data_IF_441148149809
#
_entry.id   IF_441148149809
#
_cell.length_a   1.000
_cell.length_b   1.000
_cell.length_c   1.000
_cell.angle_alpha   90.00
_cell.angle_beta   90.00
_cell.angle_gamma   90.00
#
_symmetry.space_group_name_H-M   'P 1'
#
loop_
_entity.id
_entity.type
_entity.pdbx_description
1 polymer ?
#
# COMPACT_ATOMS: atom_id res chain seq x y z
N UNK A 1 -17.15 -39.30 -19.00
CA UNK A 1 -16.83 -38.09 -20.09
C UNK A 1 -16.02 -37.07 -19.63
N UNK A 2 -14.57 -37.51 -20.41
CA UNK A 2 -13.78 -36.50 -20.08
C UNK A 2 -13.84 -34.76 -20.39
N UNK A 3 -13.60 -33.67 -19.87
CA UNK A 3 -13.84 -32.71 -19.70
C UNK A 3 -12.42 -32.13 -19.10
N UNK A 4 -11.70 -32.12 -20.12
CA UNK A 4 -9.80 -31.35 -19.64
C UNK A 4 -10.20 -29.88 -20.11
N UNK A 5 -10.06 -29.14 -19.20
CA UNK A 5 -9.92 -27.64 -19.27
C UNK A 5 -8.52 -27.37 -18.47
N UNK A 6 -7.57 -26.28 -19.39
CA UNK A 6 -6.39 -25.93 -19.34
C UNK A 6 -6.26 -25.09 -18.53
N UNK A 7 -5.38 -25.20 -17.09
CA UNK A 7 -4.89 -24.00 -16.21
C UNK A 7 -3.58 -23.64 -16.52
N UNK A 8 -3.30 -22.73 -17.36
CA UNK A 8 -1.81 -22.07 -16.79
C UNK A 8 -1.90 -21.82 -15.51
N UNK A 9 -0.81 -22.23 -14.81
CA UNK A 9 -0.27 -22.00 -13.90
C UNK A 9 0.69 -21.13 -14.16
N UNK A 10 1.01 -19.87 -13.59
CA UNK A 10 2.21 -19.51 -12.79
C UNK A 10 3.18 -20.11 -12.05
N UNK A 11 3.82 -20.77 -12.63
CA UNK A 11 5.17 -21.36 -11.88
C UNK A 11 6.18 -20.42 -12.07
N UNK A 12 6.17 -19.52 -10.64
CA UNK A 12 7.97 -18.62 -10.45
C UNK A 12 8.58 -19.80 -10.12
N UNK A 13 9.46 -20.28 -10.55
CA UNK A 13 10.22 -21.20 -10.58
C UNK A 13 11.68 -20.79 -9.76
N UNK A 14 11.92 -20.83 -8.54
CA UNK A 14 12.99 -19.91 -7.60
C UNK A 14 14.21 -20.98 -7.81
N UNK A 15 14.89 -21.45 -8.94
CA UNK A 15 15.72 -21.71 -8.88
C UNK A 15 17.24 -20.98 -8.97
N UNK A 16 17.66 -20.63 -7.74
CA UNK A 16 19.08 -20.42 -7.32
C UNK A 16 20.00 -21.73 -6.95
N UNK A 17 20.67 -21.63 -7.78
CA UNK A 17 21.91 -22.51 -7.79
C UNK A 17 23.35 -21.72 -8.10
N UNK A 18 23.64 -20.95 -6.62
CA UNK A 18 25.14 -20.10 -6.57
C UNK A 18 25.70 -21.88 -7.29
N UNK A 19 26.39 -21.07 -7.75
CA UNK A 19 27.82 -21.99 -8.57
C UNK A 19 28.68 -21.31 -8.49
N UNK A 20 29.68 -21.03 -7.62
CA UNK A 20 30.83 -20.27 -6.99
C UNK A 20 32.09 -21.24 -7.87
N UNK A 21 32.48 -21.15 -8.85
CA UNK A 21 33.85 -21.88 -9.46
C UNK A 21 35.04 -20.53 -9.25
N UNK A 22 35.83 -20.91 -8.36
CA UNK A 22 36.98 -19.85 -8.40
C UNK A 22 37.92 -20.73 -9.27
N UNK A 23 38.66 -19.78 -10.31
CA UNK A 23 39.36 -20.20 -11.26
C UNK A 23 40.27 -19.38 -11.24
N UNK A 24 41.63 -19.96 -10.30
CA UNK A 24 42.85 -18.58 -10.64
C UNK A 24 43.47 -19.05 -11.74
N UNK A 25 43.71 -17.98 -12.80
CA UNK A 25 44.95 -18.05 -13.98
C UNK A 25 44.81 -16.43 -13.94
N UNK A 26 46.06 -16.28 -13.43
CA UNK A 26 47.08 -15.13 -13.88
C UNK A 26 47.60 -15.57 -14.96
N UNK A 27 47.14 -14.48 -16.33
CA UNK A 27 48.05 -14.24 -17.03
C UNK A 27 48.37 -12.67 -17.18
N UNK A 28 49.29 -11.93 -16.76
CA UNK A 28 50.15 -10.72 -17.70
C UNK A 28 49.74 -10.51 -19.03
N UNK A 29 48.63 -10.12 -19.61
CA UNK A 29 49.05 -9.03 -21.11
C UNK A 29 48.21 -8.01 -21.00
N UNK A 30 49.23 -7.17 -21.16
CA UNK A 30 49.11 -6.18 -22.30
C UNK A 30 48.56 -4.74 -20.91
N UNK A 31 48.72 -3.79 -21.32
CA UNK A 31 48.34 -2.67 -20.91
C UNK A 31 47.58 -1.92 -21.93
N UNK A 32 46.42 -2.00 -22.20
CA UNK A 32 45.59 -2.01 -23.28
C UNK A 32 45.60 0.32 -23.29
N UNK A 33 46.01 0.79 -23.75
CA UNK A 33 46.28 2.28 -23.31
C UNK A 33 44.98 2.45 -24.34
N UNK A 34 44.03 1.82 -25.00
CA UNK A 34 42.86 2.58 -25.83
C UNK A 34 41.93 3.42 -24.38
N UNK A 35 42.36 4.41 -24.88
CA UNK A 35 41.10 5.21 -24.48
C UNK A 35 39.81 4.67 -24.62
N UNK A 36 39.22 3.96 -23.33
CA UNK A 36 37.90 3.57 -23.31
C UNK A 36 36.83 5.02 -23.81
N UNK A 37 36.93 5.32 -24.64
CA UNK A 37 35.65 6.19 -25.36
C UNK A 37 34.48 4.90 -25.31
N UNK A 38 34.02 4.48 -24.12
CA UNK A 38 32.67 3.95 -23.96
C UNK A 38 31.97 5.20 -24.82
N UNK A 39 31.59 4.97 -25.89
CA UNK A 39 29.91 5.78 -26.10
C UNK A 39 29.02 5.55 -24.94
N UNK A 40 28.66 6.37 -24.30
CA UNK A 40 28.01 6.20 -23.08
C UNK A 40 26.44 6.24 -23.81
N UNK A 41 25.67 5.08 -24.16
CA UNK A 41 24.72 4.89 -24.64
C UNK A 41 23.61 6.10 -24.35
N UNK A 42 23.60 6.84 -24.98
CA UNK A 42 22.35 8.06 -24.38
C UNK A 42 20.91 7.37 -24.44
N UNK A 43 20.60 6.41 -24.85
CA UNK A 43 19.56 5.57 -24.98
C UNK A 43 19.04 4.92 -23.24
N UNK A 44 20.19 4.06 -22.71
CA UNK A 44 20.25 3.34 -21.75
C UNK A 44 20.67 4.72 -20.60
N UNK A 45 20.91 5.86 -20.49
CA UNK A 45 21.27 6.63 -19.69
C UNK A 45 19.67 7.43 -19.62
N UNK A 46 18.79 7.52 -20.77
CA UNK A 46 17.81 8.02 -20.58
C UNK A 46 16.52 7.34 -20.00
N UNK A 47 16.88 5.91 -20.20
CA UNK A 47 15.77 4.69 -19.67
C UNK A 47 16.07 5.06 -18.37
N UNK A 48 17.09 5.00 -17.51
CA UNK A 48 17.70 5.22 -16.46
C UNK A 48 17.04 6.19 -14.98
N UNK A 49 17.24 7.34 -16.35
CA UNK A 49 16.65 8.36 -15.75
C UNK A 49 14.72 8.54 -15.59
N UNK A 50 14.23 7.80 -16.12
CA UNK A 50 13.07 7.47 -16.41
C UNK A 50 12.75 6.34 -15.29
N UNK A 51 13.09 5.40 -15.33
CA UNK A 51 12.97 4.80 -14.50
C UNK A 51 13.17 5.17 -12.75
N UNK A 52 14.48 6.09 -13.09
CA UNK A 52 14.77 6.67 -11.28
C UNK A 52 13.57 7.10 -11.27
N UNK A 53 12.88 8.06 -12.00
CA UNK A 53 12.22 9.32 -11.76
C UNK A 53 10.64 8.16 -11.38
N UNK A 54 10.48 7.18 -12.08
CA UNK A 54 9.60 6.32 -11.57
C UNK A 54 9.36 5.32 -10.28
N UNK A 55 10.68 5.15 -9.79
CA UNK A 55 10.65 4.87 -8.25
C UNK A 55 10.02 5.66 -7.49
N UNK A 56 10.87 7.02 -7.60
CA UNK A 56 10.31 8.33 -6.85
C UNK A 56 8.77 8.39 -7.08
N UNK A 57 8.04 8.03 -7.79
CA UNK A 57 6.39 8.19 -8.29
C UNK A 57 6.16 7.13 -6.95
N UNK A 58 6.56 5.99 -7.70
CA UNK A 58 6.40 4.88 -6.53
C UNK A 58 6.01 5.06 -5.36
N UNK A 59 7.18 4.93 -4.51
CA UNK A 59 7.60 6.15 -3.26
C UNK A 59 6.58 6.77 -2.56
N UNK A 60 6.66 7.84 -3.31
CA UNK A 60 4.98 9.16 -3.21
C UNK A 60 4.04 8.42 -2.89
N UNK A 61 3.55 7.24 -3.69
CA UNK A 61 2.52 6.68 -3.61
C UNK A 61 2.22 5.13 -2.53
N UNK A 62 3.23 5.51 -1.78
CA UNK A 62 3.32 3.80 -0.90
C UNK A 62 2.14 4.97 0.54
N UNK A 63 1.19 3.92 0.95
CA UNK A 63 0.52 4.29 2.01
C UNK A 63 0.96 4.67 3.24
N UNK A 64 0.93 5.63 3.89
CA UNK A 64 1.85 6.57 4.94
C UNK A 64 1.11 5.47 6.42
N UNK A 65 2.11 4.99 6.87
CA UNK A 65 1.42 5.34 8.72
C UNK A 65 0.82 6.13 9.49
N UNK A 66 -0.04 5.92 10.05
CA UNK A 66 -1.16 6.86 11.11
C UNK A 66 -0.72 6.65 12.73
N UNK A 67 -0.77 7.40 13.38
CA UNK A 67 -0.82 7.80 14.77
C UNK A 67 -1.82 8.91 15.50
N UNK A 68 -2.98 8.27 15.85
CA UNK A 68 -3.85 9.01 17.00
C UNK A 68 -5.18 9.25 17.42
N UNK A 69 -6.02 9.60 16.94
CA UNK A 69 -7.78 9.23 17.19
C UNK A 69 -8.51 9.23 16.22
N UNK A 70 -9.56 8.43 16.16
CA UNK A 70 -10.80 7.90 15.63
C UNK A 70 -11.95 8.47 16.33
N UNK A 71 -13.42 9.28 15.65
CA UNK A 71 -13.88 9.80 16.50
C UNK A 71 -15.62 9.15 15.83
N UNK A 72 -16.64 9.29 17.03
CA UNK A 72 -17.75 8.43 16.18
C UNK A 72 -18.06 6.82 15.93
N UNK A 73 -16.51 6.59 16.14
CA UNK A 73 -16.49 4.75 15.65
C UNK A 73 -17.28 4.25 17.16
N UNK A 74 -18.65 2.92 17.12
CA UNK A 74 -19.49 2.21 17.99
C UNK A 74 -18.40 2.00 19.23
N UNK A 75 -16.83 1.54 19.08
CA UNK A 75 -16.31 1.14 20.00
C UNK A 75 -15.13 2.53 20.28
N UNK A 76 -15.09 3.00 21.91
CA UNK A 76 -14.70 3.73 22.03
C UNK A 76 -13.40 3.55 22.27
N UNK A 77 -12.22 4.36 21.49
CA UNK A 77 -11.10 4.50 21.79
C UNK A 77 -10.02 5.23 22.40
N UNK A 78 -8.87 5.25 23.12
CA UNK A 78 -8.42 6.06 23.78
C UNK A 78 -7.06 6.42 22.10
N UNK A 79 -6.87 5.82 21.33
CA UNK A 79 -5.73 5.78 20.28
C UNK A 79 -5.99 4.93 19.78
N UNK A 80 -6.02 5.05 18.52
CA UNK A 80 -5.47 4.37 17.21
C UNK A 80 -4.25 4.37 15.96
N UNK A 81 -3.88 3.51 15.96
CA UNK A 81 -3.05 3.16 15.29
C UNK A 81 -2.77 2.36 13.75
N UNK A 82 -2.10 2.73 12.66
CA UNK A 82 -1.87 2.17 11.50
C UNK A 82 -0.67 1.99 11.22
N UNK A 83 0.29 1.27 11.31
CA UNK A 83 1.59 1.42 11.63
C UNK A 83 1.85 0.59 10.13
N UNK A 84 2.52 1.30 9.22
CA UNK A 84 2.54 1.10 8.02
C UNK A 84 4.15 0.99 8.11
N UNK A 85 4.81 -0.16 8.02
CA UNK A 85 6.48 0.08 7.84
C UNK A 85 6.63 -0.74 5.74
N UNK A 86 7.21 0.32 5.64
CA UNK A 86 7.67 -0.09 3.94
C UNK A 86 9.23 -0.58 3.81
N UNK A 87 9.57 -1.68 3.17
CA UNK A 87 11.58 -2.06 3.17
C UNK A 87 11.42 -2.40 1.84
N UNK A 88 11.72 -1.43 0.86
CA UNK A 88 11.92 -1.44 -0.51
C UNK A 88 13.32 -2.37 -0.45
N UNK A 89 12.47 -3.27 -1.31
CA UNK A 89 13.75 -4.34 -1.63
C UNK A 89 14.41 -4.26 -3.16
N UNK A 90 13.36 -4.00 -3.99
CA UNK A 90 14.22 -3.02 -5.62
C UNK A 90 14.05 -1.34 -5.65
N UNK A 91 14.81 -1.30 -5.68
CA UNK A 91 14.79 0.20 -6.38
C UNK A 91 16.20 0.75 -6.94
N UNK A 92 15.68 -0.10 -8.43
CA UNK A 92 17.10 0.58 -9.35
C UNK A 92 16.60 1.09 -10.65
N UNK A 93 17.45 2.25 -10.81
CA UNK A 93 17.33 2.95 -12.23
C UNK A 93 17.49 2.19 -13.68
N UNK A 94 18.19 0.71 -13.30
CA UNK A 94 18.28 -0.58 -14.40
C UNK A 94 17.39 -0.81 -15.08
N UNK A 95 15.81 -1.20 -13.58
CA UNK A 95 14.67 -1.71 -13.90
C UNK A 95 13.59 -1.34 -14.06
N UNK A 96 12.38 -1.72 -15.01
CA UNK A 96 11.18 -0.81 -14.75
C UNK A 96 10.03 -1.68 -13.45
N UNK A 97 10.66 -2.30 -12.50
CA UNK A 97 10.30 -2.61 -11.33
C UNK A 97 10.50 -2.41 -10.39
N UNK A 98 9.57 -2.02 -9.36
CA UNK A 98 9.76 -1.40 -7.90
C UNK A 98 9.22 -2.41 -6.81
N UNK A 99 9.79 -2.95 -6.19
CA UNK A 99 9.26 -4.29 -5.10
C UNK A 99 9.46 -3.77 -3.73
N UNK A 100 8.68 -4.00 -2.64
CA UNK A 100 8.48 -3.56 -1.49
C UNK A 100 8.05 -4.54 -0.80
N UNK A 101 7.98 -4.92 0.25
CA UNK A 101 7.51 -5.52 1.40
C UNK A 101 7.01 -4.90 2.44
N UNK A 102 5.51 -4.91 2.78
CA UNK A 102 4.92 -3.69 4.22
C UNK A 102 4.81 -4.81 5.45
N UNK A 103 5.45 -4.14 6.40
CA UNK A 103 4.52 -5.08 7.71
C UNK A 103 3.40 -3.80 8.42
N UNK A 104 2.48 -4.53 7.99
CA UNK A 104 1.31 -3.14 8.56
C UNK A 104 0.82 -3.66 9.65
N UNK A 105 0.59 -3.02 10.65
CA UNK A 105 -0.58 -3.34 11.96
C UNK A 105 -1.28 -2.17 12.61
N UNK A 106 -2.76 -2.38 12.45
CA UNK A 106 -3.92 -1.70 12.96
C UNK A 106 -3.94 -2.27 14.44
N UNK A 107 -3.65 -1.01 15.43
CA UNK A 107 -4.06 -1.21 16.25
C UNK A 107 -5.40 0.00 17.01
N UNK A 108 -6.49 -0.86 17.47
CA UNK A 108 -7.46 0.20 18.56
C UNK A 108 -6.81 -0.01 20.21
N UNK A 109 -6.72 1.11 20.52
CA UNK A 109 -6.39 0.87 22.28
C UNK A 109 -7.96 1.64 22.73
N UNK A 110 -8.37 0.37 23.31
CA UNK A 110 -9.65 0.72 23.48
C UNK A 110 -9.88 1.38 24.71
N UNK A 111 -11.27 2.31 25.05
CA UNK A 111 -11.62 3.01 26.23
C UNK A 111 -11.91 1.91 27.01
N UNK A 112 -11.72 0.94 27.51
CA UNK A 112 -12.44 0.30 28.93
C UNK A 112 -11.29 -0.40 29.95
N UNK A 113 -12.27 -0.76 30.79
CA UNK A 113 -11.11 -1.59 32.13
C UNK A 113 -9.92 -2.19 31.53
N UNK A 114 -8.88 -1.80 32.15
CA UNK A 114 -7.57 -1.89 31.68
C UNK A 114 -6.82 -1.86 30.34
N UNK A 115 -7.59 -0.61 29.48
CA UNK A 115 -7.41 -0.36 28.02
C UNK A 115 -7.04 -0.93 27.34
N UNK A 116 -7.47 -2.27 26.52
CA UNK A 116 -6.75 -3.57 26.31
C UNK A 116 -6.70 -2.96 24.86
N UNK A 117 -5.85 -3.67 23.84
CA UNK A 117 -6.38 -3.85 22.50
C UNK A 117 -6.83 -4.89 21.96
N UNK A 118 -7.81 -5.17 21.54
CA UNK A 118 -8.28 -6.33 21.01
C UNK A 118 -8.54 -6.64 19.41
N UNK A 119 -8.01 -7.98 19.23
CA UNK A 119 -8.13 -7.94 17.78
C UNK A 119 -7.00 -7.27 16.70
N UNK A 120 -5.99 -6.78 16.98
CA UNK A 120 -5.40 -5.66 16.54
C UNK A 120 -5.36 -6.82 14.93
N UNK A 121 -5.06 -5.66 13.79
CA UNK A 121 -4.65 -6.52 12.55
C UNK A 121 -2.91 -6.88 12.28
N UNK A 122 -3.14 -7.62 12.00
CA UNK A 122 -1.56 -7.97 11.35
C UNK A 122 -1.88 -8.01 9.47
N UNK A 123 -1.49 -7.28 8.89
CA UNK A 123 -1.45 -7.14 7.59
C UNK A 123 0.09 -6.99 6.70
N UNK A 124 1.16 -7.82 6.83
CA UNK A 124 2.24 -8.12 5.88
C UNK A 124 1.59 -8.13 4.57
N UNK A 125 2.30 -7.21 3.74
CA UNK A 125 1.96 -7.29 1.69
C UNK A 125 3.71 -7.60 1.16
N UNK A 126 3.52 -8.27 0.30
CA UNK A 126 4.50 -7.91 -0.45
C UNK A 126 3.73 -7.22 -1.64
N UNK A 127 4.84 -6.28 -2.58
CA UNK A 127 4.07 -5.39 -3.44
C UNK A 127 5.20 -5.23 -5.02
N UNK A 128 4.88 -5.45 -5.43
CA UNK A 128 5.09 -5.51 -6.68
C UNK A 128 4.78 -4.70 -8.32
N UNK A 129 5.68 -3.08 -8.49
CA UNK A 129 5.07 -2.52 -9.15
C UNK A 129 5.47 -2.38 -10.90
N UNK A 130 4.82 -2.11 -12.13
CA UNK A 130 5.45 -2.05 -13.37
C UNK A 130 5.24 -0.94 -13.91
N UNK A 131 6.00 -0.33 -14.49
CA UNK A 131 5.79 1.01 -15.31
C UNK A 131 5.79 0.60 -16.10
N UNK A 132 4.09 1.50 -17.15
CA UNK A 132 3.82 0.78 -18.41
C UNK A 132 3.96 2.24 -19.35
N UNK A 133 4.74 3.06 -18.95
CA UNK A 133 5.41 4.37 -20.02
C UNK A 133 6.06 4.59 -19.27
N UNK A 134 7.05 6.05 -20.55
CA UNK A 134 7.85 6.03 -20.36
C UNK A 134 7.86 7.62 -19.97
N UNK A 135 6.81 8.53 -19.65
CA UNK A 135 6.24 9.52 -19.15
C UNK A 135 6.34 9.74 -17.55
N UNK A 136 7.28 10.28 -17.14
CA UNK A 136 7.02 10.83 -15.91
C UNK A 136 6.08 11.48 -15.58
N UNK A 137 5.92 12.68 -16.18
CA UNK A 137 4.74 13.55 -16.05
C UNK A 137 3.80 13.31 -16.39
N UNK A 138 3.46 12.28 -17.16
CA UNK A 138 2.01 11.54 -17.35
C UNK A 138 2.03 10.04 -16.72
N UNK A 139 2.74 9.70 -15.21
CA UNK A 139 2.59 8.31 -15.17
C UNK A 139 1.46 7.52 -15.31
N UNK A 140 2.02 6.30 -15.33
CA UNK A 140 1.11 4.86 -15.73
C UNK A 140 2.04 3.66 -15.19
N UNK A 141 0.85 3.10 -14.50
CA UNK A 141 1.75 2.13 -14.00
C UNK A 141 1.17 0.87 -13.54
N UNK A 142 0.96 -0.58 -13.24
CA UNK A 142 0.33 -1.44 -12.70
C UNK A 142 0.80 -1.77 -11.45
N UNK A 143 0.27 -1.75 -10.37
CA UNK A 143 0.55 -2.65 -9.24
C UNK A 143 -0.27 -4.04 -8.59
N UNK A 144 0.38 -4.80 -8.53
CA UNK A 144 0.37 -6.06 -7.37
C UNK A 144 0.42 -6.02 -6.12
N UNK A 145 -0.24 -7.08 -5.59
CA UNK A 145 0.34 -6.86 -4.25
C UNK A 145 -0.61 -8.76 -3.43
N UNK A 146 0.10 -9.52 -2.62
CA UNK A 146 -0.44 -10.11 -2.04
C UNK A 146 -0.71 -9.78 -0.44
N UNK A 147 -1.40 -10.48 -0.09
CA UNK A 147 -1.33 -9.76 2.06
C UNK A 147 -2.51 -10.77 2.61
N UNK A 148 -1.21 -10.95 3.85
CA UNK A 148 -2.08 -12.21 5.09
C UNK A 148 -2.39 -10.96 5.80
N UNK A 149 -3.88 -10.91 6.01
CA UNK A 149 -4.37 -10.26 6.64
C UNK A 149 -5.07 -11.52 8.13
N UNK A 150 -4.68 -11.25 9.53
CA UNK A 150 -4.68 -11.61 10.56
C UNK A 150 -5.15 -11.14 11.50
N UNK A 151 -5.74 -11.60 13.48
CA UNK A 151 -5.41 -10.62 14.14
C UNK A 151 -4.60 -11.75 15.24
N UNK A 152 -3.99 -12.66 14.96
CA UNK A 152 -3.53 -13.71 16.04
C UNK A 152 -3.83 -13.88 17.06
N UNK A 153 -4.91 -13.91 17.36
CA UNK A 153 -5.71 -14.66 18.31
C UNK A 153 -6.04 -16.48 17.70
N UNK A 154 -5.59 -17.13 19.15
CA UNK A 154 -5.90 -18.60 19.39
C UNK A 154 -7.23 -18.14 19.72
N UNK A 155 -8.47 -18.67 19.22
CA UNK A 155 -9.94 -19.11 19.97
C UNK A 155 -10.76 -18.73 19.01
N UNK A 156 -11.87 -19.62 19.01
CA UNK A 156 -12.93 -19.95 18.32
C UNK A 156 -13.33 -18.62 17.26
N UNK A 157 -13.84 -19.02 15.69
CA UNK A 157 -13.90 -17.50 15.38
C UNK A 157 -16.00 -17.32 15.80
N UNK A 158 -16.71 -18.32 16.20
CA UNK A 158 -17.93 -18.18 16.38
C UNK A 158 -18.29 -18.55 17.99
N UNK A 159 -19.29 -17.55 18.20
CA UNK A 159 -19.85 -17.94 19.60
C UNK A 159 -20.51 -19.29 19.50
N UNK A 160 -20.89 -20.22 20.64
CA UNK A 160 -21.85 -21.19 20.70
C UNK A 160 -23.20 -21.08 19.65
N UNK A 161 -23.70 -19.59 19.49
CA UNK A 161 -24.79 -19.44 19.28
C UNK A 161 -24.64 -19.25 17.60
N UNK A 162 -23.72 -19.31 17.09
CA UNK A 162 -23.20 -19.30 15.55
C UNK A 162 -22.88 -17.98 15.07
N UNK A 163 -23.22 -16.69 16.29
CA UNK A 163 -22.23 -15.16 16.34
C UNK A 163 -21.13 -15.36 16.34
N UNK A 164 -20.84 -14.22 15.23
CA UNK A 164 -18.86 -13.92 15.33
C UNK A 164 -18.54 -13.79 16.68
N UNK A 165 -17.46 -14.59 17.22
CA UNK A 165 -16.82 -13.81 18.54
C UNK A 165 -15.65 -12.50 18.17
N UNK A 166 -16.22 -11.37 18.37
CA UNK A 166 -15.66 -9.86 18.65
C UNK A 166 -14.88 -9.65 19.70
N UNK A 167 -14.70 -10.72 20.53
CA UNK A 167 -13.88 -10.58 22.09
C UNK A 167 -12.61 -10.83 21.92
N UNK A 168 -12.95 -12.45 21.62
CA UNK A 168 -11.64 -13.72 22.23
C UNK A 168 -11.21 -14.33 20.40
N UNK A 169 -12.21 -14.54 19.07
CA UNK A 169 -12.12 -14.83 17.93
C UNK A 169 -11.07 -14.93 17.42
N UNK A 170 -10.74 -15.72 16.35
CA UNK A 170 -9.51 -15.36 15.58
C UNK A 170 -10.27 -15.15 14.12
N UNK A 171 -9.18 -14.39 13.32
CA UNK A 171 -10.06 -13.70 12.58
C UNK A 171 -8.62 -14.33 11.40
N UNK A 172 -8.87 -14.40 10.20
CA UNK A 172 -7.68 -13.92 9.34
C UNK A 172 -8.60 -14.84 7.56
N UNK A 173 -7.65 -14.23 6.69
CA UNK A 173 -7.59 -14.02 5.43
C UNK A 173 -6.72 -13.90 4.57
N UNK A 174 -6.50 -14.11 3.23
CA UNK A 174 -5.50 -13.37 2.53
C UNK A 174 -6.22 -12.81 1.24
N UNK A 175 -5.66 -12.01 0.33
CA UNK A 175 -5.32 -11.53 -0.67
C UNK A 175 -4.93 -11.09 -1.46
N UNK A 176 -5.59 -11.16 -2.58
CA UNK A 176 -4.48 -10.03 -3.85
C UNK A 176 -5.35 -8.81 -4.11
N UNK A 177 -4.36 -8.52 -4.70
CA UNK A 177 -4.83 -7.04 -5.16
C UNK A 177 -4.21 -6.64 -6.59
N UNK A 178 -4.86 -5.94 -7.47
CA UNK A 178 -4.40 -5.68 -8.75
C UNK A 178 -4.93 -4.32 -8.94
N UNK A 179 -3.83 -3.23 -9.72
CA UNK A 179 -4.46 -2.09 -9.25
C UNK A 179 -3.67 -1.32 -10.54
N UNK A 180 -4.36 -0.15 -11.25
CA UNK A 180 -3.86 0.57 -12.17
C UNK A 180 -3.75 1.93 -11.90
N UNK A 181 -2.59 2.75 -12.11
CA UNK A 181 -2.36 3.84 -11.60
C UNK A 181 -2.38 5.01 -12.40
N UNK A 182 -3.14 6.03 -12.99
CA UNK A 182 -2.62 7.22 -13.87
C UNK A 182 -2.33 8.39 -13.14
N UNK A 183 -1.51 9.20 -14.04
CA UNK A 183 -1.17 10.58 -12.64
C UNK A 183 -0.37 11.53 -13.68
N UNK A 184 -0.59 12.80 -12.99
CA UNK A 184 -0.12 14.09 -13.57
C UNK A 184 0.64 14.69 -13.01
N UNK A 185 1.90 15.38 -13.31
CA UNK A 185 2.58 16.35 -12.88
C UNK A 185 2.66 17.56 -13.07
N UNK A 186 2.84 18.67 -12.84
CA UNK A 186 3.02 20.11 -13.26
C UNK A 186 3.96 20.64 -12.10
N UNK A 187 5.32 21.24 -13.12
CA UNK A 187 6.25 22.55 -12.48
C UNK A 187 5.87 23.27 -12.56
N UNK A 188 5.88 24.02 -11.61
CA UNK A 188 5.68 25.99 -11.49
C UNK A 188 7.03 26.20 -10.85
N UNK A 189 7.64 27.63 -10.91
CA UNK A 189 8.58 28.09 -10.51
C UNK A 189 8.53 27.84 -8.62
N UNK A 190 7.40 28.08 -8.07
CA UNK A 190 7.25 27.86 -6.81
C UNK A 190 6.79 26.10 -5.85
N UNK A 191 6.25 25.98 -7.10
CA UNK A 191 5.10 24.68 -6.32
C UNK A 191 5.30 23.83 -7.51
N UNK A 192 5.35 22.32 -7.13
CA UNK A 192 5.01 20.81 -7.92
C UNK A 192 3.76 20.23 -7.11
N UNK A 193 3.08 19.93 -8.52
CA UNK A 193 1.83 19.49 -7.95
C UNK A 193 1.73 18.37 -8.82
N UNK A 194 1.05 17.06 -8.39
CA UNK A 194 1.28 15.75 -8.55
C UNK A 194 -0.12 15.16 -7.89
N UNK A 195 -0.91 14.87 -9.00
CA UNK A 195 -1.91 13.88 -9.18
C UNK A 195 -1.58 12.15 -9.67
N UNK A 196 -2.68 11.34 -8.33
CA UNK A 196 -2.86 9.85 -9.16
C UNK A 196 -4.24 9.52 -8.43
N UNK A 197 -4.61 8.68 -9.40
CA UNK A 197 -5.76 8.09 -9.97
C UNK A 197 -5.45 6.77 -9.62
N UNK A 198 -6.42 6.06 -8.91
CA UNK A 198 -5.74 4.28 -8.85
C UNK A 198 -7.23 3.84 -8.77
N UNK A 199 -7.56 2.70 -9.41
CA UNK A 199 -8.40 1.81 -9.31
C UNK A 199 -7.68 0.46 -9.27
N UNK A 200 -8.60 -0.27 -8.66
CA UNK A 200 -8.21 -1.95 -8.73
C UNK A 200 -9.37 -3.07 -8.01
N UNK A 201 -8.78 -4.28 -8.08
CA UNK A 201 -9.29 -5.11 -7.52
C UNK A 201 -8.61 -5.75 -6.62
N UNK A 202 -9.66 -6.33 -5.33
CA UNK A 202 -9.17 -7.20 -4.41
C UNK A 202 -9.97 -8.44 -4.62
N UNK A 203 -9.01 -9.45 -4.84
CA UNK A 203 -9.80 -11.11 -4.40
C UNK A 203 -9.14 -11.73 -3.43
N UNK A 204 -9.88 -11.72 -2.42
CA UNK A 204 -9.58 -13.12 -1.39
C UNK A 204 -9.34 -14.55 -1.90
N UNK A 205 -8.05 -15.23 -1.57
CA UNK A 205 -7.58 -16.54 -1.59
C UNK A 205 -8.92 -17.43 -1.51
N UNK A 206 -10.26 -16.92 -0.62
CA UNK A 206 -10.92 -18.03 0.11
C UNK A 206 -12.05 -18.43 -1.25
N UNK A 207 -11.89 -16.99 -2.75
CA UNK A 207 -12.72 -17.76 -3.47
C UNK A 207 -12.51 -18.63 -4.62
N UNK A 208 -10.62 -19.04 -4.19
CA UNK A 208 -10.48 -19.98 -5.41
C UNK A 208 -9.81 -21.39 -4.55
N UNK A 209 -10.50 -21.82 -3.21
CA UNK A 209 -10.33 -23.05 -2.30
C UNK A 209 -11.78 -23.96 -2.07
N UNK A 210 -11.93 -25.14 -2.17
CA UNK A 210 -13.06 -25.46 -1.79
C UNK A 210 -13.22 -25.51 -0.04
N UNK A 211 -11.91 -25.71 0.59
CA UNK A 211 -11.49 -25.54 1.92
C UNK A 211 -12.08 -24.19 2.60
N UNK A 212 -12.74 -23.59 1.83
CA UNK A 212 -12.58 -21.60 2.21
C UNK A 212 -11.18 -21.27 2.26
N UNK A 213 -10.25 -21.46 1.29
CA UNK A 213 -9.32 -20.95 1.55
C UNK A 213 -7.75 -20.12 2.94
N UNK A 214 -8.51 -21.02 3.82
CA UNK A 214 -7.59 -20.65 5.34
C UNK A 214 -8.62 -19.25 6.05
N UNK A 215 -9.51 -19.08 5.23
CA UNK A 215 -10.69 -17.74 6.06
C UNK A 215 -10.99 -18.65 7.29
N UNK A 216 -11.11 -17.42 8.33
CA UNK A 216 -12.00 -17.93 9.52
C UNK A 216 -13.02 -18.49 9.42
N UNK A 217 -13.82 -19.20 9.72
CA UNK A 217 -15.11 -19.59 10.31
C UNK A 217 -15.98 -18.80 10.41
N UNK A 218 -17.02 -17.94 9.36
CA UNK A 218 -18.10 -17.06 9.62
C UNK A 218 -17.74 -15.88 8.80
N UNK A 219 -16.66 -15.84 8.10
CA UNK A 219 -16.19 -14.90 7.09
C UNK A 219 -17.04 -14.93 5.65
N UNK A 220 -17.05 -16.05 5.22
CA UNK A 220 -17.84 -16.74 4.03
C UNK A 220 -19.73 -16.54 3.99
N UNK A 221 -19.36 -15.81 3.03
CA UNK A 221 -20.94 -15.25 3.19
C UNK A 221 -21.16 -13.87 3.50
N UNK A 222 -20.43 -13.23 4.87
CA UNK A 222 -21.05 -12.70 5.77
C UNK A 222 -19.83 -11.29 5.04
N UNK A 223 -18.30 -11.95 4.91
CA UNK A 223 -17.57 -10.91 4.79
C UNK A 223 -16.73 -10.82 3.02
N UNK A 224 -17.58 -9.64 2.97
CA UNK A 224 -16.92 -9.51 1.29
C UNK A 224 -15.36 -9.32 0.66
N UNK A 225 -15.04 -10.96 -0.02
CA UNK A 225 -14.31 -11.40 -0.77
C UNK A 225 -13.87 -11.22 -1.78
N UNK A 226 -14.67 -10.10 -2.82
CA UNK A 226 -14.43 -9.53 -3.98
C UNK A 226 -14.68 -7.90 -3.55
N UNK A 227 -13.57 -6.85 -3.93
CA UNK A 227 -13.60 -6.03 -3.65
C UNK A 227 -13.15 -5.03 -4.61
N UNK A 228 -13.50 -3.93 -4.99
CA UNK A 228 -13.29 -2.69 -5.73
C UNK A 228 -12.70 -1.56 -4.96
N UNK A 229 -11.56 -1.33 -5.08
CA UNK A 229 -10.68 -0.03 -4.23
C UNK A 229 -10.46 0.75 -5.44
N UNK A 230 -10.39 2.10 -4.83
CA UNK A 230 -9.62 3.47 -5.45
C UNK A 230 -9.03 4.38 -4.68
N UNK A 231 -8.44 4.82 -4.93
CA UNK A 231 -7.68 5.88 -4.23
C UNK A 231 -7.27 7.21 -5.26
N UNK A 232 -7.17 8.37 -5.13
CA UNK A 232 -7.06 9.74 -5.47
C UNK A 232 -6.20 10.25 -4.68
N UNK A 233 -4.94 10.65 -5.04
CA UNK A 233 -4.15 11.50 -4.39
C UNK A 233 -3.80 13.42 -5.05
N UNK A 234 -3.75 14.18 -4.75
CA UNK A 234 -3.46 15.44 -4.66
C UNK A 234 -2.49 16.18 -3.86
N UNK A 235 -1.23 15.91 -4.55
CA UNK A 235 0.37 16.41 -4.05
C UNK A 235 0.84 17.86 -4.39
N UNK A 236 1.36 18.74 -2.68
CA UNK A 236 1.43 19.35 -3.57
C UNK A 236 2.89 19.90 -2.80
N UNK A 237 4.22 19.90 -3.69
CA UNK A 237 4.89 20.51 -3.31
C UNK A 237 5.75 21.98 -3.04
N UNK A 238 6.26 22.40 -2.33
CA UNK A 238 6.81 24.24 -2.10
C UNK A 238 8.28 23.81 -2.16
N UNK A 239 9.10 25.09 -2.89
CA UNK A 239 10.06 25.32 -3.09
C UNK A 239 10.42 26.02 -1.44
N UNK A 240 11.75 25.56 -1.04
CA UNK A 240 12.18 26.60 -0.18
C UNK A 240 13.19 26.80 -0.22
N UNK A 241 13.97 27.74 0.42
CA UNK A 241 15.42 28.11 -0.03
C UNK A 241 16.46 26.90 0.72
N UNK A 242 17.67 26.61 0.62
CA UNK A 242 18.50 26.19 1.42
C UNK A 242 19.04 26.79 2.91
N UNK A 243 18.56 26.91 4.18
CA UNK A 243 19.36 27.23 5.52
C UNK A 243 20.67 27.11 5.39
N UNK A 244 21.66 26.81 4.48
CA UNK A 244 23.07 26.59 4.14
C UNK A 244 23.49 27.63 3.85
N UNK A 245 22.65 26.98 2.11
CA UNK A 245 23.34 27.76 0.97
C UNK A 245 22.18 28.60 -0.31
N UNK A 246 22.26 29.64 0.48
CA UNK A 246 21.07 30.92 -0.03
C UNK A 246 21.12 30.59 -1.46
N UNK A 247 21.46 30.65 -2.26
CA UNK A 247 22.02 30.07 -3.71
C UNK A 247 21.16 29.20 -4.19
N UNK A 248 20.63 28.01 -3.44
CA UNK A 248 19.84 26.71 -3.87
C UNK A 248 18.46 27.00 -3.05
N UNK A 249 17.78 25.92 -3.24
CA UNK A 249 16.69 25.75 -2.98
C UNK A 249 16.28 24.20 -3.44
N UNK A 250 14.89 23.89 -2.56
CA UNK A 250 14.75 22.30 -2.69
C UNK A 250 13.42 22.38 -2.49
N UNK A 251 12.72 21.27 -2.97
CA UNK A 251 11.24 21.34 -3.09
C UNK A 251 10.69 20.19 -2.06
N UNK A 252 9.83 20.36 -1.16
CA UNK A 252 9.37 20.00 -0.15
C UNK A 252 8.31 19.74 0.19
N UNK A 253 7.36 18.26 0.42
CA UNK A 253 6.40 18.23 0.55
C UNK A 253 5.76 19.24 1.56
N UNK A 254 4.27 19.29 1.15
CA UNK A 254 3.01 20.62 1.87
C UNK A 254 2.04 19.89 2.42
N UNK A 255 1.28 19.86 0.97
CA UNK A 255 0.14 19.50 1.61
C UNK A 255 -0.59 18.33 0.51
N UNK A 256 -1.18 17.82 1.24
CA UNK A 256 -1.80 16.49 0.59
C UNK A 256 -3.17 16.03 0.89
N UNK A 257 -4.03 15.79 -0.19
CA UNK A 257 -5.62 15.38 -0.14
C UNK A 257 -5.40 13.67 -0.70
N UNK A 258 -6.13 13.31 -0.56
CA UNK A 258 -6.28 11.63 -0.33
C UNK A 258 -7.91 11.59 -0.23
N UNK A 259 -8.34 10.68 -1.02
CA UNK A 259 -9.74 10.40 -1.51
C UNK A 259 -9.25 8.71 -1.91
N UNK A 260 -9.68 7.85 -0.58
CA UNK A 260 -10.22 6.41 -0.92
C UNK A 260 -11.67 5.88 -0.84
N UNK A 261 -11.89 5.29 -1.62
CA UNK A 261 -12.83 4.46 -1.26
C UNK A 261 -12.72 2.66 -1.70
N UNK A 262 -13.98 2.06 -1.22
CA UNK A 262 -13.55 0.62 -1.21
C UNK A 262 -15.53 -0.02 -1.35
N UNK A 263 -15.40 -0.08 -2.67
CA UNK A 263 -16.87 -0.82 -2.80
C UNK A 263 -17.32 -2.77 -2.81
N UNK A 264 -17.46 -3.06 -1.69
CA UNK A 264 -17.91 -4.74 -1.54
C UNK A 264 -18.45 -5.01 -2.38
N UNK A 265 -17.75 -5.81 -3.64
CA UNK A 265 -19.07 -6.16 -4.46
C UNK A 265 -18.86 -7.98 -4.54
N UNK A 266 -18.44 -8.53 -3.60
CA UNK A 266 -18.51 -9.94 -3.24
C UNK A 266 -19.58 -10.41 -2.44
N UNK A 267 -19.92 -11.47 -2.31
CA UNK A 267 -21.47 -11.93 -1.52
C UNK A 267 -21.19 -11.54 -0.08
N UNK A 268 -22.09 -11.12 0.28
CA UNK A 268 -22.65 -10.80 1.73
C UNK A 268 -23.97 -10.67 1.96
N UNK A 269 -24.22 -10.59 3.31
CA UNK A 269 -25.82 -11.22 3.00
C UNK A 269 -26.60 -10.04 2.94
N UNK A 270 -25.96 -8.93 2.49
CA UNK A 270 -26.66 -7.38 2.01
C UNK A 270 -26.75 -7.22 0.18
N UNK A 271 -27.84 -6.77 -0.17
CA UNK A 271 -28.06 -6.29 -1.46
C UNK A 271 -26.89 -5.64 -1.92
N UNK A 272 -26.79 -5.84 -3.24
CA UNK A 272 -25.72 -4.95 -3.62
C UNK A 272 -25.49 -3.39 -4.32
N UNK A 273 -26.88 -3.01 -3.86
CA UNK A 273 -27.63 -1.55 -3.28
C UNK A 273 -27.45 -1.28 -2.36
N UNK A 274 -27.25 -1.95 -1.14
CA UNK A 274 -26.88 -1.55 0.24
C UNK A 274 -25.16 -0.94 0.00
N UNK A 275 -25.83 0.27 -0.40
CA UNK A 275 -24.08 1.19 -0.24
C UNK A 275 -23.79 1.59 1.16
N UNK A 276 -24.86 1.36 2.25
CA UNK A 276 -24.62 1.85 3.91
C UNK A 276 -23.71 0.58 4.10
N UNK A 277 -23.78 -0.60 3.32
CA UNK A 277 -22.75 -1.86 4.12
C UNK A 277 -22.03 -1.96 3.24
N UNK A 278 -21.74 -1.77 1.70
CA UNK A 278 -20.49 -2.05 0.95
C UNK A 278 -19.67 -1.09 0.38
N UNK A 279 -20.27 -0.05 0.74
CA UNK A 279 -19.32 1.30 0.60
C UNK A 279 -19.05 1.87 1.87
N UNK A 280 -16.87 2.03 1.97
CA UNK A 280 -16.49 2.78 2.52
C UNK A 280 -15.57 3.52 1.74
N UNK A 281 -15.83 5.08 2.12
CA UNK A 281 -15.46 6.07 1.80
C UNK A 281 -14.35 7.04 3.01
N UNK A 282 -13.21 7.68 2.42
CA UNK A 282 -12.83 8.48 3.60
C UNK A 282 -12.22 8.98 2.51
N UNK A 283 -11.96 10.79 3.45
CA UNK A 283 -11.24 11.95 2.69
C UNK A 283 -9.97 12.40 3.83
N UNK A 284 -9.04 12.09 3.49
CA UNK A 284 -7.39 12.88 4.71
C UNK A 284 -7.00 13.99 3.83
N UNK A 285 -6.89 14.71 4.59
CA UNK A 285 -6.02 16.01 4.44
C UNK A 285 -5.00 15.94 5.25
N UNK A 286 -3.37 16.19 4.69
CA UNK A 286 -2.66 16.17 5.42
C UNK A 286 -1.33 17.23 5.51
N UNK A 287 -1.08 17.78 6.11
CA UNK A 287 -0.52 19.67 6.44
C UNK A 287 1.18 19.14 6.66
N UNK A 288 2.53 19.34 6.03
CA UNK A 288 3.82 19.33 6.48
C UNK A 288 4.50 20.25 6.39
N UNK A 289 4.84 20.40 7.54
CA UNK A 289 5.88 21.80 8.05
C UNK A 289 7.08 22.00 7.29
N UNK A 290 7.94 22.78 7.05
CA UNK A 290 9.24 22.75 6.61
C UNK A 290 9.84 21.67 7.15
N UNK A 291 10.18 21.92 8.66
CA UNK A 291 11.08 20.96 9.39
C UNK A 291 10.64 19.77 9.80
N UNK A 292 9.33 19.27 9.05
CA UNK A 292 8.68 18.06 9.43
C UNK A 292 9.17 17.23 8.13
N UNK A 293 9.86 16.15 7.98
CA UNK A 293 11.29 15.38 6.73
C UNK A 293 9.71 14.56 6.33
N UNK A 294 9.48 13.66 7.22
CA UNK A 294 8.99 11.83 6.97
C UNK A 294 7.62 12.25 7.50
N UNK A 295 7.19 13.04 7.79
CA UNK A 295 5.62 13.15 8.89
C UNK A 295 4.90 14.17 8.25
N UNK A 296 3.53 14.47 8.96
CA UNK A 296 2.61 15.46 8.62
C UNK A 296 1.93 14.98 9.61
N UNK A 297 0.80 16.69 9.86
CA UNK A 297 -0.09 16.16 10.67
C UNK A 297 -1.62 15.64 9.53
N UNK A 298 -2.28 15.05 9.98
CA UNK A 298 -3.87 14.81 9.49
C UNK A 298 -4.76 14.77 10.19
N UNK A 299 -6.17 15.39 9.50
CA UNK A 299 -7.17 15.71 9.76
C UNK A 299 -8.40 14.89 8.17
N UNK A 300 -8.85 13.87 9.10
CA UNK A 300 -9.89 13.10 8.06
C UNK A 300 -11.11 12.56 8.39
N UNK A 301 -11.96 12.40 7.26
CA UNK A 301 -13.59 11.73 8.26
C UNK A 301 -13.44 10.97 7.05
N UNK A 302 -14.81 10.13 7.05
CA UNK A 302 -15.06 9.14 6.27
C UNK A 302 -16.55 7.85 6.65
N UNK A 303 -16.40 7.36 5.86
CA UNK A 303 -17.99 6.29 6.12
C UNK A 303 -16.86 4.80 6.40
N UNK A 304 -17.46 3.96 7.05
CA UNK A 304 -17.16 2.23 6.80
C UNK A 304 -18.51 1.96 6.51
N UNK A 305 -18.61 0.75 5.84
CA UNK A 305 -19.76 0.32 5.33
C UNK A 305 -19.42 -1.35 5.56
N UNK A 306 -18.09 -1.53 5.50
CA UNK A 306 -17.63 -2.31 6.65
C UNK A 306 -16.53 -1.85 7.30
N UNK A 307 -16.56 -2.43 8.59
CA UNK A 307 -15.10 -1.72 8.98
C UNK A 307 -13.65 -2.76 8.91
N UNK A 308 -12.76 -1.99 8.45
CA UNK A 308 -11.52 -2.41 8.13
C UNK A 308 -10.42 -3.04 9.02
N UNK A 309 -10.93 -2.79 10.17
CA UNK A 309 -10.39 -3.45 11.48
C UNK A 309 -10.95 -4.76 11.66
N UNK A 310 -10.64 -5.43 10.95
CA UNK A 310 -10.95 -7.66 11.14
C UNK A 310 -12.05 -7.56 11.81
N UNK A 311 -12.12 -8.25 12.85
CA UNK A 311 -13.28 -8.57 13.20
C UNK A 311 -14.34 -8.15 13.42
N UNK A 312 -14.68 -6.61 13.51
CA UNK A 312 -15.43 -5.55 13.54
C UNK A 312 -15.85 -5.53 11.89
N UNK A 313 -15.66 -6.43 10.95
CA UNK A 313 -16.27 -5.99 9.72
C UNK A 313 -18.03 -5.54 9.56
N UNK A 314 -18.33 -5.98 10.61
CA UNK A 314 -20.05 -5.92 10.54
C UNK A 314 -20.09 -4.34 11.09
N UNK A 315 -19.38 -3.84 11.73
CA UNK A 315 -19.86 -2.34 11.86
C UNK A 315 -19.96 -1.61 10.87
N UNK A 316 -20.57 -0.34 11.43
CA UNK A 316 -20.75 0.59 9.65
C UNK A 316 -21.35 2.12 10.69
N UNK A 317 -20.00 2.69 10.04
CA UNK A 317 -20.36 4.11 10.95
C UNK A 317 -19.84 5.33 10.05
N UNK A 318 -20.57 6.52 10.69
CA UNK A 318 -19.27 7.90 10.31
C UNK A 318 -17.94 8.07 11.15
N UNK A 319 -16.85 8.29 10.24
CA UNK A 319 -15.95 8.82 11.75
C UNK A 319 -15.44 9.76 11.31
N UNK A 320 -14.28 10.62 11.98
CA UNK A 320 -13.66 11.72 12.22
C UNK A 320 -11.95 11.05 12.69
N UNK A 321 -11.08 11.53 11.88
CA UNK A 321 -9.84 11.41 12.74
C UNK A 321 -8.46 12.20 12.49
N UNK A 322 -7.94 12.29 13.48
CA UNK A 322 -6.93 13.49 13.47
C UNK A 322 -5.49 12.90 14.31
N UNK A 323 -4.32 12.99 13.86
CA UNK A 323 -3.35 12.35 14.24
C UNK A 323 -2.06 12.73 13.53
N UNK A 324 -1.01 12.25 13.86
CA UNK A 324 0.50 12.40 12.89
C UNK A 324 0.24 11.11 11.88
N UNK A 325 0.60 11.44 10.55
CA UNK A 325 1.19 10.15 9.46
C UNK A 325 2.17 10.59 9.37
N UNK A 326 3.40 9.18 9.21
CA UNK A 326 4.21 9.22 8.76
C UNK A 326 4.96 8.36 7.71
N UNK A 327 5.83 8.02 6.72
CA UNK A 327 6.36 7.28 6.26
C UNK A 327 7.18 7.96 4.52
N UNK A 328 7.59 7.06 3.95
CA UNK A 328 8.23 6.96 3.11
C UNK A 328 7.94 7.87 1.81
N UNK A 329 6.77 8.37 1.98
CA UNK A 329 5.49 8.92 0.50
C UNK A 329 5.48 10.32 1.00
N UNK A 330 6.23 10.74 2.13
CA UNK A 330 6.29 11.67 2.79
C UNK A 330 7.69 12.40 2.32
N UNK A 331 8.49 11.62 1.63
CA UNK A 331 10.00 12.13 1.26
C UNK A 331 9.92 12.45 -0.09
N UNK A 332 9.66 13.35 -0.18
CA UNK A 332 9.82 14.64 -1.07
C UNK A 332 10.71 15.52 -1.27
N UNK A 333 12.04 14.86 -2.30
CA UNK A 333 12.82 16.27 -2.42
C UNK A 333 13.09 16.55 -4.25
N UNK A 334 13.53 17.66 -4.99
CA UNK A 334 13.47 17.23 -6.50
C UNK A 334 15.02 18.58 -6.48
#
# INVERSE_FOLDING_TARGET
MRKTLLFCLFFIATTFTASFAFSMGAKAEGIDTGIVNSKIDSSKIARRIINRDFNKIYTQNLAPAFFGQEFFQPHKTLLVGDINTHFVLLNSPRSRFFFDVSARVKVRLLKQYGNPVKSPSYMPSANLYYRLNDDAYHPQYLSASYTHHSNGIRGPSLEPDGRLNVDSGKFSTDFMQLNYTLGKRIDRPNTILSQFGTLGVELHRSLFSSNGGGASLGLPGNYGFVRVNGTYIYNLAKRYQDDIEPSKSDFKNWQRLQFDFTYIAGKTPYSATDLGRRLNASLKYYYQFPFMHNAAFVVGAGYRGQDDYNIYFQDHYFYMQLGIASGLNFLFSK
#
